data_IF_910929590519
#
_entry.id   IF_910929590519
#
_cell.length_a   1.000
_cell.length_b   1.000
_cell.length_c   1.000
_cell.angle_alpha   90.00
_cell.angle_beta   90.00
_cell.angle_gamma   90.00
#
_symmetry.space_group_name_H-M   'P 1'
#
loop_
_entity.id
_entity.type
_entity.pdbx_description
1 polymer ?
#
# COMPACT_ATOMS: atom_id res chain seq x y z
N UNK A 1 -6.68 2.47 1.81
CA UNK A 1 -8.06 2.96 1.29
C UNK A 1 -8.06 3.94 -0.08
N UNK A 2 -7.53 5.04 0.49
CA UNK A 2 -7.27 6.41 0.53
C UNK A 2 -6.06 6.19 -1.12
N UNK A 3 -5.06 5.55 -1.19
CA UNK A 3 -3.76 5.16 -1.92
C UNK A 3 -4.65 4.26 -3.02
N UNK A 4 -5.48 3.20 -3.05
CA UNK A 4 -5.63 2.42 -3.67
C UNK A 4 -6.64 3.48 -4.52
N UNK A 5 -7.68 3.70 -4.07
CA UNK A 5 -8.82 4.56 -5.03
C UNK A 5 -7.82 5.80 -5.64
N UNK A 6 -7.18 5.98 -4.94
CA UNK A 6 -6.41 7.39 -5.95
C UNK A 6 -5.72 6.31 -7.33
N UNK A 7 -5.11 5.31 -6.85
CA UNK A 7 -4.21 4.85 -8.36
C UNK A 7 -5.26 3.71 -8.93
N UNK A 8 -6.30 3.80 -8.25
CA UNK A 8 -7.54 3.45 -9.50
C UNK A 8 -8.21 4.49 -10.32
N UNK A 9 -8.29 5.51 -9.62
CA UNK A 9 -8.32 6.73 -10.45
C UNK A 9 -7.54 7.38 -11.47
N UNK A 10 -6.27 7.23 -11.16
CA UNK A 10 -5.46 7.54 -12.02
C UNK A 10 -5.48 6.68 -13.18
N UNK A 11 -5.27 5.40 -12.88
CA UNK A 11 -5.61 4.64 -14.47
C UNK A 11 -6.80 4.26 -14.80
N UNK A 12 -7.94 4.86 -14.56
CA UNK A 12 -9.47 5.51 -15.55
C UNK A 12 -9.04 6.42 -15.72
N UNK A 13 -8.48 7.64 -15.56
CA UNK A 13 -8.46 9.10 -15.80
C UNK A 13 -7.54 9.40 -16.55
N UNK A 14 -6.51 9.47 -16.49
CA UNK A 14 -5.09 10.19 -17.01
C UNK A 14 -4.31 9.74 -17.99
N UNK A 15 -4.63 8.50 -18.73
CA UNK A 15 -4.17 8.20 -20.11
C UNK A 15 -3.26 7.50 -20.35
N UNK A 16 -1.94 7.41 -19.42
CA UNK A 16 -0.90 7.24 -19.40
C UNK A 16 -0.31 5.97 -19.52
N UNK A 17 -1.11 5.34 -19.12
CA UNK A 17 -1.29 3.53 -19.22
C UNK A 17 -0.74 2.89 -17.46
N UNK A 18 -1.08 4.06 -16.66
CA UNK A 18 -0.46 2.90 -15.60
C UNK A 18 -0.93 3.66 -14.17
N UNK A 19 -0.89 3.36 -12.97
CA UNK A 19 -1.74 3.53 -11.18
C UNK A 19 -0.72 4.31 -10.44
N UNK A 20 -0.10 4.35 -10.57
CA UNK A 20 1.21 5.97 -9.75
C UNK A 20 2.78 5.89 -10.85
N UNK A 21 3.00 7.06 -11.04
CA UNK A 21 3.98 7.69 -11.79
C UNK A 21 5.18 8.10 -10.81
N UNK A 22 5.23 7.59 -9.25
CA UNK A 22 5.81 8.39 -8.21
C UNK A 22 6.02 10.20 -8.42
N UNK A 23 4.56 10.69 -8.80
CA UNK A 23 4.70 12.25 -8.83
C UNK A 23 4.68 12.87 -7.58
N UNK A 24 5.11 14.31 -7.51
CA UNK A 24 5.10 14.65 -6.22
C UNK A 24 3.81 14.32 -5.35
N UNK A 25 2.86 14.75 -5.86
CA UNK A 25 1.27 14.47 -5.45
C UNK A 25 1.18 12.58 -4.68
N UNK A 26 1.36 12.08 -5.47
CA UNK A 26 1.38 10.62 -5.00
C UNK A 26 2.60 9.97 -4.06
N UNK A 27 3.53 10.93 -3.90
CA UNK A 27 4.78 10.76 -3.36
C UNK A 27 4.28 11.04 -1.58
N UNK A 28 3.93 12.54 -1.74
CA UNK A 28 3.00 12.74 -0.65
C UNK A 28 2.19 12.16 -0.11
N UNK A 29 0.89 11.32 -0.27
CA UNK A 29 0.14 10.35 -0.06
C UNK A 29 0.59 9.32 0.75
N UNK A 30 1.92 8.91 0.19
CA UNK A 30 2.32 7.63 0.59
C UNK A 30 3.19 7.76 2.16
N UNK A 31 3.80 8.94 1.87
CA UNK A 31 4.82 9.32 3.14
C UNK A 31 3.70 9.44 4.77
N UNK A 32 2.26 9.96 5.26
CA UNK A 32 2.28 9.44 5.89
C UNK A 32 1.24 8.12 6.81
N UNK A 33 1.31 7.38 5.40
CA UNK A 33 0.81 6.03 5.11
C UNK A 33 1.63 5.48 5.88
N UNK A 34 3.26 5.21 5.58
CA UNK A 34 4.74 4.35 5.94
C UNK A 34 4.60 4.96 6.98
N UNK A 35 4.49 6.20 7.65
CA UNK A 35 5.07 6.83 9.15
C UNK A 35 3.80 5.89 10.40
N UNK A 36 2.58 6.35 9.47
CA UNK A 36 1.42 5.56 10.70
C UNK A 36 1.41 3.86 10.57
N UNK A 37 1.98 3.85 9.57
CA UNK A 37 2.12 1.80 9.38
C UNK A 37 3.20 1.67 11.05
N UNK A 38 4.37 2.08 10.64
CA UNK A 38 5.49 2.15 11.42
C UNK A 38 4.81 2.31 13.01
N UNK A 39 4.30 3.28 13.32
CA UNK A 39 3.42 3.61 14.71
C UNK A 39 2.75 2.25 15.22
N UNK A 40 1.72 1.57 13.94
CA UNK A 40 1.15 1.08 14.26
C UNK A 40 1.68 -0.61 14.73
N UNK A 41 2.69 -0.79 14.02
CA UNK A 41 3.78 -1.44 14.92
C UNK A 41 4.68 -1.37 16.12
N UNK A 42 4.95 -0.20 16.49
CA UNK A 42 5.69 0.15 17.96
C UNK A 42 4.94 0.62 18.44
N UNK A 43 3.46 0.59 18.35
CA UNK A 43 2.67 0.74 19.54
C UNK A 43 2.27 -0.58 20.14
N UNK A 44 2.25 -2.22 19.43
CA UNK A 44 2.04 -3.59 19.91
C UNK A 44 3.47 -3.95 21.01
N UNK A 45 4.68 -3.43 20.90
CA UNK A 45 5.60 -3.03 21.37
C UNK A 45 5.67 -2.32 22.66
N UNK A 46 4.57 -1.02 22.80
CA UNK A 46 5.25 -0.24 23.86
C UNK A 46 3.46 -0.93 24.83
N UNK A 47 2.56 -1.43 23.96
CA UNK A 47 1.49 -2.26 25.14
C UNK A 47 2.00 -2.97 25.70
N UNK A 48 3.27 -4.13 25.08
CA UNK A 48 3.53 -5.43 25.50
C UNK A 48 5.02 -5.20 26.38
N UNK A 49 5.64 -4.21 26.38
CA UNK A 49 7.38 -4.52 26.94
C UNK A 49 7.12 -2.72 27.66
N UNK A 50 6.43 -1.62 27.70
CA UNK A 50 6.61 -0.43 28.23
C UNK A 50 8.28 0.03 27.22
N UNK A 51 8.43 0.21 25.99
CA UNK A 51 9.35 0.36 25.41
C UNK A 51 8.80 1.75 24.30
N UNK A 52 9.45 2.49 24.00
CA UNK A 52 9.31 3.30 22.63
C UNK A 52 7.86 4.18 22.78
N UNK A 53 8.03 4.64 24.07
CA UNK A 53 6.91 5.85 24.23
C UNK A 53 6.94 6.85 23.48
N UNK A 54 8.72 7.53 23.46
CA UNK A 54 8.66 8.98 22.93
C UNK A 54 9.00 8.75 21.63
N UNK A 55 9.57 7.30 20.64
CA UNK A 55 9.23 6.70 19.27
C UNK A 55 7.65 6.74 18.95
N UNK A 56 7.10 6.24 19.62
CA UNK A 56 5.51 6.57 18.99
C UNK A 56 4.65 7.38 19.21
N UNK A 57 5.32 8.72 20.07
CA UNK A 57 4.61 9.81 19.74
C UNK A 57 5.48 10.69 18.66
N UNK A 58 6.62 10.79 18.91
CA UNK A 58 7.08 11.08 17.22
C UNK A 58 6.84 11.02 16.50
N UNK A 59 6.31 9.11 15.99
CA UNK A 59 5.82 9.06 14.61
C UNK A 59 4.75 9.68 14.19
N UNK A 60 3.43 9.71 15.41
CA UNK A 60 2.15 10.27 15.09
C UNK A 60 2.24 11.50 15.00
N UNK A 61 3.30 12.70 15.81
CA UNK A 61 3.40 14.26 15.56
C UNK A 61 3.72 14.16 13.84
N UNK A 62 4.96 13.12 13.61
CA UNK A 62 5.32 13.58 12.10
C UNK A 62 3.84 12.73 10.97
N UNK A 63 3.43 11.81 11.17
CA UNK A 63 2.46 11.57 10.48
C UNK A 63 1.65 12.66 10.73
N UNK A 64 0.79 13.24 11.18
CA UNK A 64 0.07 14.73 11.08
C UNK A 64 0.84 15.65 10.49
N UNK A 65 2.27 15.95 10.62
CA UNK A 65 2.99 16.68 10.08
C UNK A 65 3.02 16.16 8.45
N UNK A 66 3.32 15.37 8.02
CA UNK A 66 3.42 15.10 6.95
C UNK A 66 1.87 14.91 6.25
N UNK A 67 0.94 14.64 6.66
CA UNK A 67 -0.58 15.11 5.87
C UNK A 67 -0.54 16.03 5.93
N UNK A 68 -0.34 17.43 6.40
CA UNK A 68 -0.38 18.76 6.54
C UNK A 68 0.92 19.66 5.50
N UNK A 69 2.03 18.50 5.39
CA UNK A 69 2.41 18.97 4.55
C UNK A 69 2.49 18.34 2.78
N UNK A 70 1.54 17.26 2.51
CA UNK A 70 1.21 16.74 1.99
C UNK A 70 0.16 17.96 1.03
N UNK A 71 -0.36 18.50 1.96
CA UNK A 71 -2.09 19.62 1.40
C UNK A 71 -1.20 20.70 1.55
N UNK A 72 -0.11 21.19 1.78
CA UNK A 72 1.02 22.38 1.74
C UNK A 72 1.21 21.88 0.27
N UNK A 73 1.49 21.32 -0.09
CA UNK A 73 2.91 20.73 -1.70
C UNK A 73 1.75 20.25 -2.48
N UNK A 74 0.32 19.89 -2.34
CA UNK A 74 -0.60 19.68 -3.11
C UNK A 74 -1.62 20.94 -3.43
N UNK A 75 -1.81 22.09 -2.56
CA UNK A 75 -2.36 22.94 -2.71
C UNK A 75 -1.79 24.69 -2.50
N UNK A 76 -0.31 24.63 -2.86
CA UNK A 76 0.67 25.43 -2.45
C UNK A 76 1.16 25.80 -3.99
N UNK A 77 0.74 24.81 -5.24
CA UNK A 77 1.29 24.72 -6.28
C UNK A 77 3.23 24.80 -6.54
N UNK A 78 3.45 24.04 -5.68
CA UNK A 78 4.96 24.77 -5.69
C UNK A 78 5.57 23.79 -6.40
N UNK A 79 4.80 22.56 -6.85
CA UNK A 79 5.81 21.11 -7.90
C UNK A 79 4.80 21.49 -9.27
N UNK A 80 5.53 20.90 -9.90
CA UNK A 80 4.80 20.58 -11.54
C UNK A 80 4.49 19.22 -11.13
N UNK A 81 3.06 18.73 -11.32
CA UNK A 81 2.46 17.81 -11.03
C UNK A 81 1.00 17.39 -12.03
N UNK A 82 0.86 16.64 -12.66
CA UNK A 82 0.21 15.86 -13.15
C UNK A 82 -1.52 15.71 -12.71
N UNK A 83 -1.37 15.98 -10.92
CA UNK A 83 -2.04 16.01 -9.87
C UNK A 83 -2.68 16.88 -9.24
N UNK A 84 -1.62 18.34 -9.79
CA UNK A 84 -1.93 19.92 -8.75
C UNK A 84 -3.03 20.28 -9.22
N UNK A 85 -3.98 20.69 -8.23
CA UNK A 85 -4.92 21.51 -8.68
C UNK A 85 -4.43 22.79 -8.33
N UNK A 86 -5.47 23.99 -9.04
CA UNK A 86 -5.17 25.42 -9.07
C UNK A 86 -4.75 25.87 -7.68
N UNK A 87 -3.92 27.36 -8.31
CA UNK A 87 -2.98 27.99 -6.81
C UNK A 87 -4.01 28.46 -6.14
N UNK A 88 -3.91 28.29 -4.97
CA UNK A 88 -4.58 29.17 -3.44
C UNK A 88 -3.80 30.15 -2.86
N UNK A 89 -4.45 30.73 -1.97
CA UNK A 89 -3.92 31.83 -0.86
C UNK A 89 -3.48 31.08 0.13
N UNK A 90 -3.95 29.87 0.35
CA UNK A 90 -3.81 28.49 1.61
C UNK A 90 -2.47 27.68 1.76
N UNK A 91 -1.77 27.96 0.72
CA UNK A 91 -0.37 27.62 0.52
C UNK A 91 0.78 28.39 1.85
N UNK A 92 0.67 29.48 2.14
CA UNK A 92 1.37 29.95 3.29
C UNK A 92 0.90 29.39 4.79
N UNK A 93 -0.47 29.74 4.75
CA UNK A 93 -1.06 29.26 6.12
C UNK A 93 -0.91 27.78 6.82
N UNK A 94 -1.09 26.88 5.32
CA UNK A 94 -0.47 25.53 5.77
C UNK A 94 1.04 25.66 6.30
N UNK A 95 1.89 26.30 5.40
CA UNK A 95 2.99 26.49 6.28
C UNK A 95 3.69 26.52 7.09
N UNK A 96 2.80 27.50 7.33
CA UNK A 96 2.70 28.15 9.14
C UNK A 96 2.30 27.04 10.11
N UNK A 97 1.23 26.83 10.11
CA UNK A 97 0.36 25.52 10.60
C UNK A 97 1.61 24.35 10.66
N UNK A 98 2.21 23.73 9.79
CA UNK A 98 3.48 22.65 9.50
C UNK A 98 4.37 23.47 10.40
N UNK A 99 4.61 24.85 10.59
CA UNK A 99 5.68 25.07 11.74
C UNK A 99 5.32 24.97 12.75
N UNK A 100 3.65 25.51 13.40
CA UNK A 100 3.22 25.07 14.53
C UNK A 100 2.91 23.99 15.22
N UNK A 101 3.01 22.92 13.97
CA UNK A 101 2.98 21.48 14.63
C UNK A 101 4.13 20.76 15.26
N UNK A 102 5.15 21.01 14.29
CA UNK A 102 6.45 20.77 14.07
C UNK A 102 7.37 20.96 15.32
N UNK A 103 7.33 22.31 15.60
CA UNK A 103 7.42 23.03 16.73
C UNK A 103 6.56 23.00 18.38
N UNK A 104 5.27 23.08 18.07
CA UNK A 104 4.77 22.36 19.31
C UNK A 104 4.70 20.84 19.43
N UNK A 105 4.58 20.54 18.97
CA UNK A 105 4.48 18.77 18.82
C UNK A 105 5.70 18.31 19.58
N UNK A 106 6.91 18.28 18.49
CA UNK A 106 8.04 17.86 19.01
C UNK A 106 8.86 18.97 20.44
N UNK A 107 8.36 20.30 20.23
CA UNK A 107 8.28 20.67 21.91
C UNK A 107 8.18 20.77 23.18
N UNK A 108 6.68 19.94 22.99
CA UNK A 108 5.87 19.21 24.05
C UNK A 108 6.77 17.70 23.99
N UNK A 109 7.20 16.82 23.35
CA UNK A 109 7.66 15.85 23.39
C UNK A 109 8.75 15.88 24.29
N UNK A 110 9.98 16.64 24.11
CA UNK A 110 11.00 17.26 24.63
C UNK A 110 11.05 17.78 25.67
N UNK A 111 10.21 18.44 25.80
CA UNK A 111 9.71 18.95 27.40
C UNK A 111 9.25 18.04 28.23
N UNK A 112 8.92 16.69 28.17
CA UNK A 112 7.75 15.75 28.56
C UNK A 112 8.78 14.76 28.74
N UNK A 113 9.80 14.84 27.84
CA UNK A 113 10.93 13.64 27.64
C UNK A 113 10.98 12.78 29.04
N UNK A 114 11.25 13.41 30.10
CA UNK A 114 11.76 12.93 31.47
C UNK A 114 10.78 11.79 31.64
N UNK A 115 9.02 12.66 31.65
CA UNK A 115 8.32 11.42 31.83
C UNK A 115 7.92 9.95 31.07
N UNK A 116 8.28 10.16 29.54
CA UNK A 116 8.49 9.50 28.64
C UNK A 116 9.64 7.99 29.04
N UNK A 117 10.51 8.23 29.86
CA UNK A 117 11.55 6.81 30.03
C UNK A 117 10.90 5.53 29.83
N UNK A 118 11.48 5.20 28.76
CA UNK A 118 11.39 3.88 28.30
C UNK A 118 11.63 2.95 29.48
N UNK A 119 11.02 1.74 30.20
CA UNK A 119 11.72 0.70 31.30
C UNK A 119 11.94 -0.36 30.69
N UNK A 120 11.42 -0.29 29.51
CA UNK A 120 12.34 -1.90 29.01
C UNK A 120 13.40 -1.92 28.33
N UNK A 121 14.13 -2.98 28.21
CA UNK A 121 15.57 -2.89 27.13
C UNK A 121 15.22 -4.16 26.12
N UNK A 122 16.13 -4.37 25.08
CA UNK A 122 16.06 -5.41 23.96
C UNK A 122 16.42 -6.18 24.40
N UNK A 123 16.60 -7.91 24.57
CA UNK A 123 16.60 -9.09 24.90
C UNK A 123 17.57 -9.74 24.27
N UNK A 124 17.37 -9.68 23.17
CA UNK A 124 18.25 -10.43 21.51
C UNK A 124 17.64 -9.82 20.28
N UNK A 125 19.04 -9.55 19.48
CA UNK A 125 18.63 -9.03 18.72
C UNK A 125 18.07 -10.32 17.33
N UNK A 126 17.34 -11.76 17.31
CA UNK A 126 17.04 -12.48 17.22
C UNK A 126 15.59 -12.75 17.95
N UNK A 127 14.66 -11.77 17.97
CA UNK A 127 13.62 -11.44 18.68
C UNK A 127 12.26 -10.98 18.08
N UNK A 128 11.20 -11.05 18.49
CA UNK A 128 9.78 -10.56 17.80
C UNK A 128 9.42 -8.97 18.01
N UNK A 129 10.70 -8.79 19.04
CA UNK A 129 10.89 -6.91 19.19
C UNK A 129 11.74 -6.53 18.69
N UNK A 130 13.42 -7.35 17.94
CA UNK A 130 13.83 -6.60 17.30
C UNK A 130 13.65 -6.48 15.84
N UNK A 131 12.69 -7.71 15.66
CA UNK A 131 12.18 -7.44 13.62
C UNK A 131 11.25 -6.23 14.26
N UNK A 132 10.17 -5.89 15.11
CA UNK A 132 9.49 -4.91 15.00
C UNK A 132 10.47 -3.56 14.86
N UNK A 133 11.55 -3.56 15.26
CA UNK A 133 12.49 -2.53 15.46
C UNK A 133 12.86 -1.80 14.02
N UNK A 134 13.76 -3.49 13.27
CA UNK A 134 14.00 -3.60 11.82
C UNK A 134 13.01 -2.82 10.84
N UNK A 135 11.82 -3.48 11.27
CA UNK A 135 10.38 -2.82 10.46
C UNK A 135 10.66 -1.40 10.40
N UNK A 136 10.17 -1.04 12.02
CA UNK A 136 10.02 0.88 11.81
C UNK A 136 11.26 1.27 11.16
N UNK A 137 12.57 1.11 11.62
CA UNK A 137 13.70 1.60 11.01
C UNK A 137 13.53 1.88 9.61
N UNK A 138 13.04 0.60 8.92
CA UNK A 138 13.06 0.01 7.44
C UNK A 138 12.08 1.55 7.12
N UNK A 139 10.59 1.20 7.93
CA UNK A 139 9.33 2.10 7.29
C UNK A 139 9.87 4.00 7.24
N UNK A 140 10.64 4.08 8.43
CA UNK A 140 10.87 5.50 8.48
C UNK A 140 12.33 5.60 7.45
N UNK A 141 12.99 4.65 6.95
CA UNK A 141 14.27 5.29 6.32
C UNK A 141 13.56 5.02 4.76
N UNK A 142 12.03 4.77 4.51
CA UNK A 142 11.48 4.45 3.19
C UNK A 142 10.52 6.00 2.87
N UNK A 143 10.31 6.36 4.15
CA UNK A 143 9.69 7.54 4.58
C UNK A 143 10.93 8.72 4.20
N UNK A 144 11.80 8.75 4.47
CA UNK A 144 12.97 9.70 4.12
C UNK A 144 13.42 9.77 2.69
N UNK A 145 13.69 8.39 2.27
CA UNK A 145 13.94 8.84 0.77
C UNK A 145 13.43 8.96 -0.40
N UNK A 146 11.66 8.72 0.27
CA UNK A 146 10.32 9.15 -1.03
C UNK A 146 10.71 10.91 -0.37
N UNK A 147 10.85 10.98 0.66
CA UNK A 147 10.39 12.58 0.73
C UNK A 147 11.53 13.39 0.87
N UNK A 148 12.71 13.15 0.70
CA UNK A 148 14.05 13.60 0.24
C UNK A 148 14.16 13.86 -1.46
N UNK A 149 13.58 12.70 -1.76
CA UNK A 149 13.29 12.80 -3.71
C UNK A 149 12.20 13.62 -3.80
N UNK A 150 10.97 13.90 -3.21
CA UNK A 150 9.99 14.63 -3.43
C UNK A 150 10.18 16.52 -3.11
N UNK A 151 10.94 16.48 -2.19
CA UNK A 151 11.45 17.65 -1.82
C UNK A 151 12.75 18.31 -2.49
N UNK A 152 13.56 17.32 -2.88
CA UNK A 152 15.10 17.65 -4.09
C UNK A 152 14.62 18.64 -4.63
N UNK A 153 13.86 18.52 -5.87
CA UNK A 153 13.69 19.95 -6.75
C UNK A 153 13.70 21.30 -6.36
N UNK A 154 13.20 21.36 -4.67
CA UNK A 154 11.99 22.49 -4.30
C UNK A 154 13.63 23.38 -3.92
N UNK A 155 14.47 22.24 -3.42
CA UNK A 155 15.92 22.66 -2.85
C UNK A 155 16.55 23.13 -3.98
N UNK A 156 16.87 22.47 -4.60
CA UNK A 156 17.48 22.83 -6.06
C UNK A 156 17.46 24.01 -6.61
N UNK A 157 15.80 24.28 -6.95
CA UNK A 157 15.18 25.62 -7.22
C UNK A 157 15.22 26.82 -6.60
N UNK A 158 15.85 26.86 -5.06
CA UNK A 158 15.70 27.69 -3.89
C UNK A 158 16.98 28.19 -4.25
N UNK A 159 18.28 27.04 -4.47
CA UNK A 159 19.64 27.55 -4.47
C UNK A 159 20.20 27.91 -5.63
N UNK A 160 19.94 27.43 -6.76
CA UNK A 160 20.29 27.60 -8.25
C UNK A 160 19.72 27.84 -9.28
N UNK A 161 18.11 28.48 -8.91
CA UNK A 161 17.43 28.91 -9.43
C UNK A 161 16.78 28.05 -10.93
N UNK A 162 17.14 26.69 -10.84
CA UNK A 162 17.05 25.90 -11.69
C UNK A 162 16.35 25.07 -11.48
N UNK A 163 14.87 24.50 -12.50
CA UNK A 163 13.90 23.57 -12.26
C UNK A 163 14.41 22.53 -12.87
N UNK A 164 14.47 21.27 -11.80
CA UNK A 164 14.68 19.74 -11.81
C UNK A 164 13.38 19.00 -11.84
N UNK A 165 13.70 17.78 -12.20
CA UNK A 165 12.45 17.31 -11.28
C UNK A 165 13.31 15.31 -11.49
N UNK A 166 12.54 15.20 -10.24
CA UNK A 166 12.82 13.50 -10.14
C UNK A 166 11.85 12.72 -10.24
N UNK A 167 12.33 11.75 -11.29
CA UNK A 167 11.28 10.99 -12.09
C UNK A 167 11.60 9.25 -11.57
N UNK A 168 10.70 8.54 -12.08
CA UNK A 168 10.24 6.97 -11.39
C UNK A 168 11.73 6.66 -10.96
N UNK A 169 12.64 6.47 -11.92
CA UNK A 169 14.15 5.55 -11.95
C UNK A 169 14.95 6.06 -10.76
N UNK A 170 14.59 7.48 -9.40
CA UNK A 170 15.33 7.55 -8.53
C UNK A 170 14.65 6.33 -7.75
N UNK A 171 13.12 7.03 -7.34
CA UNK A 171 12.36 6.07 -6.16
C UNK A 171 12.34 4.56 -6.51
N UNK A 172 11.97 4.13 -7.40
CA UNK A 172 12.38 2.51 -8.23
C UNK A 172 13.56 2.57 -7.30
N UNK A 173 15.39 2.73 -7.93
CA UNK A 173 16.49 2.16 -7.36
C UNK A 173 16.58 2.33 -5.78
N UNK A 174 16.07 2.99 -4.98
CA UNK A 174 15.93 3.53 -3.74
C UNK A 174 15.19 3.09 -2.72
N UNK A 175 13.94 2.78 -3.04
CA UNK A 175 12.73 1.99 -2.55
C UNK A 175 12.83 0.36 -2.66
N UNK A 176 13.02 -0.52 -4.13
CA UNK A 176 12.94 -1.83 -3.62
C UNK A 176 13.49 -2.40 -2.65
N UNK A 177 15.43 -1.76 -2.38
CA UNK A 177 16.15 -2.60 -1.64
C UNK A 177 15.13 -2.72 -0.32
N UNK A 178 14.65 -1.54 -0.02
CA UNK A 178 13.97 -1.12 1.64
C UNK A 178 12.93 -1.94 1.40
N UNK A 179 12.13 -2.26 0.16
CA UNK A 179 11.11 -3.29 0.67
C UNK A 179 11.05 -4.22 0.31
N UNK A 180 12.00 -5.09 -0.35
CA UNK A 180 12.32 -6.19 -0.30
C UNK A 180 12.62 -6.75 1.02
N UNK A 181 13.32 -6.19 2.01
CA UNK A 181 14.18 -6.15 3.14
C UNK A 181 12.71 -6.30 3.95
N UNK A 182 11.45 -5.13 3.95
CA UNK A 182 10.17 -5.22 4.59
C UNK A 182 9.34 -6.31 4.57
N UNK A 183 9.96 -6.90 2.94
CA UNK A 183 8.76 -8.11 2.82
C UNK A 183 9.46 -9.20 3.53
N UNK A 184 10.40 -9.27 3.39
CA UNK A 184 11.16 -10.13 4.33
C UNK A 184 10.93 -10.15 5.76
N UNK A 185 10.88 -9.10 6.18
CA UNK A 185 10.41 -8.82 8.11
C UNK A 185 8.83 -9.78 8.20
N UNK A 186 8.52 -8.77 7.02
CA UNK A 186 6.71 -9.48 7.02
C UNK A 186 6.38 -10.63 6.88
N UNK A 187 7.53 -11.74 6.35
CA UNK A 187 7.41 -12.91 6.49
C UNK A 187 7.88 -13.67 7.86
N UNK A 188 8.68 -13.42 8.11
CA UNK A 188 10.06 -14.01 9.56
C UNK A 188 9.32 -13.43 10.61
N UNK A 189 8.92 -11.82 10.92
CA UNK A 189 8.35 -11.54 12.32
C UNK A 189 7.17 -12.08 12.83
N UNK A 190 6.08 -12.47 12.29
CA UNK A 190 4.92 -13.08 12.83
C UNK A 190 5.28 -14.55 13.49
N UNK A 191 6.47 -15.07 12.95
CA UNK A 191 6.58 -16.22 13.24
C UNK A 191 7.46 -16.26 14.53
N UNK A 192 8.32 -15.50 14.57
CA UNK A 192 9.49 -15.20 15.61
C UNK A 192 8.35 -15.29 17.29
N UNK A 193 8.82 -15.91 17.96
CA UNK A 193 8.30 -16.26 19.24
C UNK A 193 8.57 -14.66 19.83
N UNK A 194 7.80 -14.31 20.84
CA UNK A 194 8.63 -12.92 22.11
C UNK A 194 9.47 -13.48 23.12
N UNK A 195 10.46 -12.66 23.30
CA UNK A 195 11.86 -12.85 23.75
C UNK A 195 13.01 -13.50 23.06
N UNK A 196 12.92 -15.34 23.07
CA UNK A 196 14.09 -16.01 22.51
C UNK A 196 13.22 -17.50 21.90
N UNK A 197 13.77 -17.44 20.77
CA UNK A 197 13.32 -18.38 19.75
C UNK A 197 14.33 -19.90 20.11
N UNK A 198 13.38 -21.41 20.41
CA UNK A 198 14.13 -22.29 19.63
C UNK A 198 14.54 -22.26 18.71
N UNK A 199 15.34 -22.57 18.19
CA UNK A 199 16.23 -22.86 17.01
C UNK A 199 15.07 -23.44 16.09
N UNK A 200 14.97 -24.65 16.63
CA UNK A 200 13.95 -26.31 16.04
C UNK A 200 12.46 -25.53 16.11
N UNK A 201 12.25 -24.81 16.84
CA UNK A 201 10.95 -24.68 16.48
C UNK A 201 10.44 -23.66 15.30
N UNK A 202 11.70 -22.72 15.38
CA UNK A 202 11.70 -21.73 14.47
C UNK A 202 11.58 -22.71 12.71
N UNK A 203 12.80 -23.11 12.81
CA UNK A 203 13.06 -23.95 11.65
C UNK A 203 11.63 -24.58 11.58
N UNK A 204 10.91 -25.59 12.33
CA UNK A 204 9.71 -26.23 11.73
C UNK A 204 8.43 -25.45 11.06
N UNK A 205 8.93 -24.02 11.72
CA UNK A 205 7.80 -22.42 11.55
C UNK A 205 7.96 -22.64 10.13
N UNK A 206 9.45 -21.77 9.80
CA UNK A 206 9.54 -21.21 8.43
C UNK A 206 10.23 -22.26 7.17
N UNK A 207 9.97 -23.71 7.84
CA UNK A 207 10.72 -24.63 6.88
C UNK A 207 9.57 -24.43 5.24
N UNK A 208 8.09 -24.86 5.39
CA UNK A 208 7.04 -24.66 4.30
C UNK A 208 7.55 -23.31 3.49
N UNK A 209 7.13 -22.49 4.41
CA UNK A 209 7.12 -20.74 3.66
C UNK A 209 8.32 -20.81 2.95
N UNK A 210 9.52 -20.59 3.48
CA UNK A 210 10.80 -20.98 2.76
C UNK A 210 10.77 -21.98 1.44
N UNK A 211 10.54 -22.96 1.24
CA UNK A 211 10.44 -24.14 0.67
C UNK A 211 9.71 -23.59 -0.75
N UNK A 212 8.47 -22.80 -0.13
CA UNK A 212 7.56 -22.28 -1.11
C UNK A 212 7.98 -21.14 -2.17
N UNK A 213 8.49 -20.07 -1.26
CA UNK A 213 9.42 -19.15 -1.59
C UNK A 213 10.56 -19.22 -2.40
N UNK A 214 11.21 -20.35 -2.41
CA UNK A 214 12.42 -20.75 -3.03
C UNK A 214 12.01 -21.41 -4.30
N UNK A 215 10.91 -22.20 -4.11
CA UNK A 215 10.20 -22.96 -5.34
C UNK A 215 9.66 -21.75 -6.72
N UNK A 216 8.61 -20.93 -5.72
CA UNK A 216 8.72 -19.86 -6.89
C UNK A 216 9.43 -19.15 -7.36
N UNK A 217 10.91 -18.65 -6.62
CA UNK A 217 12.10 -18.15 -7.30
C UNK A 217 12.27 -18.70 -8.34
N UNK A 218 12.80 -20.25 -7.84
CA UNK A 218 12.91 -21.37 -9.06
C UNK A 218 12.22 -21.55 -10.24
N UNK A 219 10.88 -21.88 -9.98
CA UNK A 219 10.12 -21.99 -11.06
C UNK A 219 10.07 -20.46 -12.32
N UNK A 220 10.21 -19.24 -11.63
CA UNK A 220 10.05 -17.81 -12.41
C UNK A 220 11.18 -17.98 -13.13
N UNK A 221 12.53 -18.30 -12.67
CA UNK A 221 13.68 -18.31 -13.62
C UNK A 221 13.70 -19.59 -14.27
N UNK A 222 12.87 -20.70 -14.06
CA UNK A 222 13.47 -21.67 -15.48
C UNK A 222 12.14 -21.16 -16.48
N UNK A 223 11.15 -20.31 -16.24
CA UNK A 223 10.19 -19.74 -16.95
C UNK A 223 10.59 -18.51 -17.77
N UNK A 224 12.11 -18.56 -17.52
CA UNK A 224 12.12 -17.49 -17.63
C UNK A 224 12.55 -16.19 -17.64
N UNK A 225 11.95 -15.99 -16.12
CA UNK A 225 12.39 -14.47 -15.65
C UNK A 225 13.32 -14.16 -15.61
N UNK A 226 14.46 -12.85 -15.78
CA UNK A 226 15.47 -12.61 -15.58
C UNK A 226 15.76 -11.98 -14.55
N UNK A 227 15.04 -10.92 -14.23
CA UNK A 227 15.45 -9.41 -13.61
C UNK A 227 14.85 -10.07 -11.84
N UNK A 228 15.80 -9.83 -11.67
CA UNK A 228 16.67 -10.25 -9.99
C UNK A 228 15.20 -9.48 -9.28
N UNK A 229 15.36 -8.41 -9.21
CA UNK A 229 14.33 -7.70 -8.30
C UNK A 229 12.74 -8.44 -8.39
N UNK A 230 12.30 -8.16 -9.37
CA UNK A 230 11.08 -8.79 -9.81
C UNK A 230 10.64 -10.03 -9.50
N UNK A 231 11.56 -11.03 -9.65
CA UNK A 231 11.85 -12.74 -8.89
C UNK A 231 11.70 -12.51 -7.62
N UNK A 232 12.79 -11.88 -6.61
CA UNK A 232 13.12 -11.76 -5.54
C UNK A 232 11.72 -11.27 -5.07
N UNK A 233 11.31 -10.18 -5.66
CA UNK A 233 10.11 -9.33 -5.20
C UNK A 233 8.43 -10.36 -5.19
N UNK A 234 8.44 -11.25 -6.02
CA UNK A 234 7.53 -12.52 -6.36
C UNK A 234 7.25 -13.44 -5.09
N UNK A 235 8.38 -13.98 -5.14
CA UNK A 235 9.14 -15.08 -4.35
C UNK A 235 9.00 -14.59 -2.51
N UNK A 236 9.39 -13.27 -2.39
CA UNK A 236 9.21 -12.82 -0.83
C UNK A 236 7.40 -12.68 -0.48
N UNK A 237 6.90 -12.65 -2.11
CA UNK A 237 5.58 -12.30 -1.91
C UNK A 237 4.80 -13.70 -1.37
N UNK A 238 5.18 -14.70 -1.75
CA UNK A 238 4.54 -16.03 -1.76
C UNK A 238 5.24 -16.58 -0.28
N UNK A 239 6.22 -16.25 0.46
CA UNK A 239 6.92 -16.46 1.31
C UNK A 239 5.97 -15.16 2.76
N UNK A 240 5.91 -14.27 2.55
CA UNK A 240 4.82 -13.85 3.23
C UNK A 240 3.30 -14.23 3.23
N UNK A 241 2.87 -14.45 1.57
CA UNK A 241 1.54 -15.38 2.08
C UNK A 241 1.59 -16.32 2.53
N UNK A 242 2.38 -17.52 2.47
CA UNK A 242 2.14 -18.98 2.79
C UNK A 242 2.88 -18.67 4.65
N UNK A 243 3.34 -17.76 4.94
CA UNK A 243 4.33 -17.68 6.27
C UNK A 243 2.46 -16.90 7.31
N UNK A 244 1.84 -16.18 6.62
CA UNK A 244 0.70 -15.96 7.11
C UNK A 244 -0.26 -16.41 7.26
N UNK A 245 -0.58 -17.09 6.29
CA UNK A 245 -1.74 -18.14 5.67
C UNK A 245 -1.43 -19.75 6.82
N UNK A 246 -0.04 -19.63 6.95
CA UNK A 246 0.00 -21.04 8.09
C UNK A 246 -0.05 -20.52 9.13
N UNK A 247 0.31 -19.58 9.28
CA UNK A 247 0.20 -18.42 11.15
C UNK A 247 -1.50 -18.82 11.45
N UNK A 248 -2.68 -17.88 10.58
CA UNK A 248 -4.18 -18.21 10.34
C UNK A 248 -4.07 -19.58 10.50
N UNK A 249 -4.41 -20.59 9.95
CA UNK A 249 -4.59 -21.72 9.61
C UNK A 249 -4.11 -22.82 10.71
N UNK A 250 -2.86 -22.21 11.42
CA UNK A 250 -2.36 -22.86 13.18
C UNK A 250 -3.24 -22.37 14.15
N UNK A 251 -3.60 -21.15 13.53
CA UNK A 251 -5.15 -20.79 15.16
C UNK A 251 -6.16 -21.07 14.95
N UNK A 252 -6.72 -21.53 14.00
CA UNK A 252 -7.60 -22.03 13.76
C UNK A 252 -7.98 -23.29 13.83
N UNK A 253 -6.88 -24.05 13.57
CA UNK A 253 -7.48 -25.57 14.11
C UNK A 253 -6.61 -25.70 15.68
N UNK A 254 -5.54 -25.02 15.97
CA UNK A 254 -5.96 -24.90 17.52
C UNK A 254 -7.16 -24.64 18.10
N UNK A 255 -7.78 -23.75 18.09
CA UNK A 255 -9.13 -23.05 17.90
C UNK A 255 -9.99 -24.42 18.36
N UNK A 256 -10.17 -25.09 16.53
CA UNK A 256 -11.35 -25.81 16.79
C UNK A 256 -11.56 -27.08 17.52
N UNK A 257 -10.04 -27.79 17.59
CA UNK A 257 -9.62 -28.86 18.95
C UNK A 257 -9.71 -28.36 20.49
N UNK A 258 -9.54 -27.00 20.39
CA UNK A 258 -10.39 -26.83 21.87
C UNK A 258 -11.61 -26.59 22.16
N UNK A 259 -12.26 -26.42 21.33
CA UNK A 259 -13.95 -26.40 21.37
C UNK A 259 -14.18 -27.82 20.65
N UNK A 260 -14.68 -28.89 20.88
CA UNK A 260 -15.66 -29.98 20.45
C UNK A 260 -16.50 -29.62 20.02
N UNK A 261 -16.79 -29.31 19.35
CA UNK A 261 -18.55 -29.29 19.01
C UNK A 261 -18.78 -29.87 17.60
N UNK A 262 -19.82 -30.20 16.45
CA UNK A 262 -20.28 -31.06 15.64
C UNK A 262 -19.77 -29.99 14.58
N UNK A 263 -19.35 -28.35 14.58
CA UNK A 263 -18.67 -27.38 13.63
C UNK A 263 -17.26 -27.94 12.94
N UNK A 264 -17.55 -28.40 12.01
CA UNK A 264 -16.02 -28.50 10.79
C UNK A 264 -15.11 -27.28 10.70
N UNK A 265 -14.36 -27.70 10.57
CA UNK A 265 -12.91 -26.54 10.50
C UNK A 265 -13.68 -25.57 9.95
N UNK A 266 -14.02 -24.74 8.72
CA UNK A 266 -14.93 -24.28 8.56
C UNK A 266 -15.57 -23.08 9.02
N UNK A 267 -16.78 -24.21 9.98
CA UNK A 267 -17.16 -23.16 10.72
C UNK A 267 -16.31 -22.91 11.73
N UNK A 268 -15.47 -22.48 11.63
CA UNK A 268 -14.66 -22.25 13.17
C UNK A 268 -13.90 -21.20 13.14
N UNK A 269 -13.91 -21.12 11.93
CA UNK A 269 -13.03 -19.83 11.54
C UNK A 269 -13.51 -18.48 11.55
N UNK A 270 -14.86 -17.93 11.39
CA UNK A 270 -15.33 -16.86 11.76
C UNK A 270 -14.72 -16.79 12.97
N UNK A 271 -15.15 -18.06 14.33
CA UNK A 271 -14.69 -17.44 15.89
C UNK A 271 -13.82 -17.76 16.38
N UNK A 272 -12.69 -18.23 15.56
CA UNK A 272 -11.41 -18.09 15.77
C UNK A 272 -10.18 -16.67 15.40
N UNK A 273 -10.70 -16.30 14.31
CA UNK A 273 -10.72 -14.49 14.01
C UNK A 273 -11.05 -13.83 15.07
N UNK A 274 -12.43 -14.16 15.35
CA UNK A 274 -13.20 -12.94 16.45
C UNK A 274 -12.67 -13.22 18.05
N UNK A 275 -12.19 -13.79 18.20
CA UNK A 275 -11.44 -14.23 19.27
C UNK A 275 -9.85 -12.80 19.72
N UNK A 276 -9.38 -13.12 18.11
CA UNK A 276 -8.04 -12.55 18.01
C UNK A 276 -8.12 -11.42 17.12
N UNK A 277 -8.74 -10.47 16.86
CA UNK A 277 -9.01 -9.79 15.98
C UNK A 277 -8.02 -8.79 15.27
N UNK A 278 -7.24 -8.11 16.32
CA UNK A 278 -6.31 -7.57 15.99
C UNK A 278 -4.78 -8.38 15.08
N UNK A 279 -4.44 -9.52 15.71
CA UNK A 279 -3.95 -10.45 15.22
C UNK A 279 -3.73 -11.36 13.84
N UNK A 280 -5.05 -11.23 14.01
CA UNK A 280 -5.78 -12.25 12.50
C UNK A 280 -5.78 -10.91 11.60
N UNK A 281 -6.43 -9.68 11.97
CA UNK A 281 -6.53 -8.78 10.65
C UNK A 281 -5.25 -8.10 10.52
N UNK A 282 -4.14 -7.90 11.00
CA UNK A 282 -3.00 -7.74 10.56
C UNK A 282 -2.40 -8.44 9.92
N UNK A 283 -2.41 -9.88 9.99
CA UNK A 283 -2.10 -11.40 9.56
C UNK A 283 -2.78 -11.21 7.47
N UNK A 284 -3.92 -10.97 8.01
CA UNK A 284 -4.88 -10.82 6.48
C UNK A 284 -4.34 -9.54 5.43
N UNK A 285 -4.33 -8.35 6.60
CA UNK A 285 -3.44 -7.12 6.09
C UNK A 285 -1.99 -7.39 4.79
N UNK A 286 -1.30 -8.06 5.65
CA UNK A 286 0.40 -9.01 5.23
C UNK A 286 -0.23 -9.93 3.94
N UNK A 287 -0.98 -10.49 4.24
CA UNK A 287 -1.97 -11.37 3.04
C UNK A 287 -2.02 -10.24 1.63
N UNK A 288 -2.60 -9.17 1.91
CA UNK A 288 -3.05 -8.52 0.79
C UNK A 288 -1.98 -7.67 0.55
N UNK A 289 -1.33 -7.24 0.94
CA UNK A 289 0.57 -7.05 0.67
C UNK A 289 0.98 -7.48 -0.08
N UNK A 290 0.93 -8.73 -0.12
CA UNK A 290 1.60 -10.30 -0.96
C UNK A 290 0.77 -9.81 -2.21
N UNK A 291 -0.37 -9.72 -2.17
CA UNK A 291 -1.22 -10.43 -3.44
C UNK A 291 -0.92 -8.92 -4.38
N UNK A 292 -0.65 -7.81 -3.07
CA UNK A 292 -0.53 -6.04 -4.23
C UNK A 292 0.84 -6.11 -4.91
N UNK A 293 1.85 -6.51 -4.08
CA UNK A 293 3.58 -6.84 -4.50
C UNK A 293 2.99 -7.80 -5.58
N UNK A 294 2.69 -8.82 -5.65
CA UNK A 294 2.83 -9.92 -7.53
C UNK A 294 2.10 -8.82 -8.17
N UNK A 295 0.43 -8.15 -8.15
CA UNK A 295 0.16 -7.17 -9.24
C UNK A 295 1.07 -6.23 -9.29
N UNK A 296 1.57 -5.59 -8.64
CA UNK A 296 3.00 -4.50 -9.04
C UNK A 296 4.01 -4.80 -9.60
N UNK A 297 4.54 -6.05 -9.30
CA UNK A 297 6.03 -6.49 -10.17
C UNK A 297 5.17 -6.82 -11.43
N UNK A 298 4.35 -7.96 -11.55
CA UNK A 298 3.71 -7.97 -13.10
C UNK A 298 3.69 -7.09 -13.88
N UNK A 299 2.75 -6.12 -13.16
CA UNK A 299 2.06 -4.89 -14.14
C UNK A 299 3.56 -4.32 -14.61
N UNK A 300 4.51 -4.15 -14.21
CA UNK A 300 6.01 -3.00 -14.14
C UNK A 300 6.70 -3.65 -14.89
N UNK A 301 7.62 -4.77 -14.67
CA UNK A 301 8.18 -5.92 -15.03
C UNK A 301 7.55 -6.24 -16.56
N UNK A 302 6.51 -6.58 -16.97
CA UNK A 302 5.50 -7.51 -17.77
C UNK A 302 5.36 -6.68 -18.97
N UNK A 303 4.52 -5.26 -18.49
CA UNK A 303 3.90 -4.50 -19.42
C UNK A 303 4.77 -4.31 -20.86
N UNK A 304 3.52 -3.98 -22.14
CA UNK A 304 4.52 -3.79 -22.77
C UNK A 304 3.01 -2.33 -23.81
N UNK A 305 4.20 -1.51 -24.42
CA UNK A 305 3.42 -0.36 -25.01
C UNK A 305 4.11 -0.58 -26.23
N UNK A 306 2.72 0.48 -27.11
CA UNK A 306 3.60 0.99 -28.34
C UNK A 306 2.72 2.42 -28.38
N UNK A 307 3.25 3.05 -29.11
CA UNK A 307 2.66 4.29 -30.13
C UNK A 307 2.50 4.38 -31.31
N UNK A 308 1.57 4.31 -32.23
CA UNK A 308 1.16 4.53 -33.42
C UNK A 308 1.06 6.25 -33.84
N UNK A 309 0.58 7.15 -35.21
CA UNK A 309 0.29 7.64 -36.09
C UNK A 309 -0.64 6.69 -36.95
N UNK A 310 -1.82 6.90 -36.62
CA UNK A 310 -3.10 6.05 -37.92
C UNK A 310 -3.38 7.34 -38.56
N UNK A 311 -3.51 6.94 -39.80
CA UNK A 311 -4.49 7.51 -40.79
C UNK A 311 -6.25 7.04 -40.67
N UNK A 312 -7.04 7.38 -40.91
CA UNK A 312 -8.44 7.08 -41.22
C UNK A 312 -8.48 5.88 -42.33
N UNK A 313 -9.04 4.61 -41.35
CA UNK A 313 -8.94 3.49 -42.25
C UNK A 313 -7.65 2.18 -42.02
N UNK A 314 -6.49 3.28 -41.65
CA UNK A 314 -4.95 2.56 -41.49
C UNK A 314 -5.12 1.50 -40.47
N UNK A 315 -4.25 0.53 -39.91
CA UNK A 315 -4.15 -0.35 -38.95
C UNK A 315 -2.90 -0.61 -38.28
N UNK A 316 -2.57 -1.02 -37.24
CA UNK A 316 -1.23 -1.35 -36.96
C UNK A 316 -1.66 -2.50 -36.11
N UNK A 317 -0.59 -3.28 -36.02
CA UNK A 317 -0.05 -4.60 -35.09
C UNK A 317 0.19 -4.21 -33.92
N UNK A 318 -0.12 -4.93 -32.88
CA UNK A 318 0.46 -4.81 -31.38
C UNK A 318 0.03 -6.04 -30.90
N UNK A 319 1.40 -6.79 -29.66
CA UNK A 319 0.46 -7.91 -29.07
C UNK A 319 0.00 -8.95 -29.58
N UNK A 320 -0.51 -9.08 -31.10
CA UNK A 320 -1.36 -10.39 -31.74
C UNK A 320 -3.04 -9.46 -31.80
N UNK A 321 -3.07 -8.02 -31.65
CA UNK A 321 -3.76 -7.48 -31.87
C UNK A 321 -3.67 -6.88 -33.11
N UNK A 322 -4.61 -6.47 -34.01
CA UNK A 322 -4.85 -5.49 -35.06
C UNK A 322 -6.31 -4.91 -34.61
N UNK A 323 -5.38 -3.50 -34.87
CA UNK A 323 -5.85 -2.28 -34.60
C UNK A 323 -6.43 -1.04 -35.19
N UNK A 324 -7.52 -1.03 -35.68
CA UNK A 324 -7.65 -0.16 -37.01
C UNK A 324 -8.24 1.35 -36.58
N UNK A 325 -8.02 2.67 -37.00
CA UNK A 325 -8.52 3.32 -36.94
C UNK A 325 -9.78 3.87 -37.57
N UNK A 326 -11.06 4.10 -37.13
CA UNK A 326 -11.83 3.95 -38.23
C UNK A 326 -12.19 5.78 -38.20
N UNK A 327 -11.91 6.25 -37.21
CA UNK A 327 -11.57 7.81 -37.30
C UNK A 327 -12.28 8.21 -35.73
N UNK A 328 -12.48 9.93 -35.66
CA UNK A 328 -12.27 10.69 -34.98
C UNK A 328 -14.43 11.02 -34.79
N UNK A 329 -14.86 10.87 -33.92
CA UNK A 329 -15.94 11.58 -33.00
C UNK A 329 -15.57 12.58 -32.42
N UNK A 330 -16.62 13.56 -32.61
CA UNK A 330 -16.57 14.94 -31.52
C UNK A 330 -17.78 14.85 -30.97
N UNK A 331 -18.11 14.85 -29.19
CA UNK A 331 -19.50 15.21 -28.61
C UNK A 331 -18.92 16.54 -27.80
N UNK A 332 -20.00 17.46 -28.39
CA UNK A 332 -20.14 18.70 -27.10
C UNK A 332 -21.24 18.36 -25.96
N UNK A 333 -20.67 19.01 -25.09
CA UNK A 333 -21.28 18.71 -23.57
C UNK A 333 -21.17 19.86 -23.05
N UNK A 334 -22.09 20.72 -22.07
CA UNK A 334 -22.07 21.87 -21.64
C UNK A 334 -21.56 22.54 -21.14
N UNK A 335 -20.38 21.54 -20.51
CA UNK A 335 -18.90 21.62 -19.32
C UNK A 335 -17.53 21.52 -20.53
N UNK A 336 -17.51 20.46 -21.96
CA UNK A 336 -15.85 20.27 -22.32
C UNK A 336 -16.81 20.09 -23.29
N UNK A 337 -15.85 19.93 -24.75
CA UNK A 337 -15.73 18.77 -25.74
C UNK A 337 -14.90 17.87 -25.47
N UNK A 338 -15.24 16.83 -26.24
CA UNK A 338 -15.03 15.40 -25.93
C UNK A 338 -14.45 14.80 -27.12
N UNK A 339 -13.66 14.78 -27.87
CA UNK A 339 -13.32 14.68 -28.79
C UNK A 339 -12.46 12.30 -28.39
N UNK A 340 -12.93 11.85 -29.43
CA UNK A 340 -13.09 10.38 -29.29
C UNK A 340 -12.47 9.62 -30.34
N UNK A 341 -11.76 8.96 -29.87
CA UNK A 341 -11.09 8.30 -31.32
C UNK A 341 -12.07 6.86 -31.62
N UNK A 342 -12.53 6.17 -32.22
CA UNK A 342 -13.15 4.53 -32.47
C UNK A 342 -12.00 3.72 -33.12
N UNK A 343 -11.66 3.05 -32.44
CA UNK A 343 -10.49 2.04 -32.54
C UNK A 343 -11.13 0.51 -32.24
N UNK A 344 -11.27 -0.26 -33.99
CA UNK A 344 -11.22 -1.46 -34.01
C UNK A 344 -10.55 -2.02 -33.69
N UNK A 345 -10.45 -3.55 -32.85
CA UNK A 345 -10.12 -3.73 -32.15
C UNK A 345 -10.12 -5.41 -32.78
N UNK A 346 -9.33 -6.27 -33.68
CA UNK A 346 -9.42 -7.89 -33.35
C UNK A 346 -8.42 -8.54 -32.92
N UNK A 347 -8.30 -9.77 -32.91
CA UNK A 347 -7.28 -10.93 -32.67
C UNK A 347 -7.46 -12.16 -33.54
N UNK A 348 -6.25 -12.49 -33.86
CA UNK A 348 -6.75 -13.58 -34.47
C UNK A 348 -7.45 -14.27 -35.81
N UNK A 349 -7.86 -13.09 -36.59
CA UNK A 349 -9.19 -13.01 -37.21
C UNK A 349 -10.65 -12.61 -36.50
N UNK A 350 -10.70 -12.65 -35.03
CA UNK A 350 -12.13 -12.70 -34.54
C UNK A 350 -11.79 -11.42 -34.18
N UNK A 351 -13.14 -10.37 -34.04
CA UNK A 351 -13.70 -8.98 -33.84
C UNK A 351 -13.74 -9.13 -32.52
N UNK A 352 -13.02 -8.36 -32.07
CA UNK A 352 -13.05 -7.86 -30.18
C UNK A 352 -13.93 -6.66 -29.83
N UNK A 353 -14.62 -6.17 -30.98
CA UNK A 353 -15.29 -4.97 -30.60
C UNK A 353 -14.68 -3.39 -31.44
N UNK A 354 -15.00 -2.94 -30.64
CA UNK A 354 -14.17 -1.15 -30.71
C UNK A 354 -13.61 -0.67 -29.28
N UNK A 355 -12.68 0.29 -28.90
CA UNK A 355 -12.28 0.84 -27.92
C UNK A 355 -12.18 2.35 -28.13
N UNK A 356 -12.63 3.57 -27.44
CA UNK A 356 -12.79 4.68 -28.32
C UNK A 356 -12.24 5.84 -26.96
N UNK A 357 -10.88 5.42 -26.42
CA UNK A 357 -10.59 6.75 -25.87
C UNK A 357 -10.50 8.10 -26.35
N UNK A 358 -10.46 8.95 -25.37
CA UNK A 358 -10.92 10.04 -25.82
C UNK A 358 -10.03 11.67 -25.19
N UNK A 359 -9.79 12.69 -25.84
CA UNK A 359 -9.71 13.66 -24.80
C UNK A 359 -10.78 14.52 -24.60
N UNK A 360 -10.58 15.54 -23.55
CA UNK A 360 -11.66 15.99 -23.12
C UNK A 360 -10.80 17.32 -22.83
N UNK A 361 -11.36 18.55 -23.29
CA UNK A 361 -11.58 19.32 -24.03
C UNK A 361 -12.22 20.73 -22.95
N UNK A 362 -11.41 21.28 -21.80
CA UNK A 362 -12.19 22.37 -20.98
C UNK A 362 -12.12 23.50 -21.35
N UNK A 363 -13.10 24.78 -21.42
CA UNK A 363 -12.62 25.71 -22.06
C UNK A 363 -11.96 26.93 -21.20
N UNK A 364 -11.86 26.52 -19.69
CA UNK A 364 -11.08 26.62 -18.05
C UNK A 364 -9.61 26.44 -18.55
N UNK A 365 -9.37 25.59 -19.56
CA UNK A 365 -7.64 24.15 -19.19
C UNK A 365 -7.24 24.53 -20.77
N UNK A 366 -5.98 24.62 -19.95
CA UNK A 366 -4.68 25.31 -21.41
C UNK A 366 -4.58 23.75 -21.99
N UNK A 367 -5.04 22.39 -21.54
CA UNK A 367 -4.39 20.93 -22.37
C UNK A 367 -5.64 20.17 -21.86
N UNK A 368 -5.96 19.82 -23.52
CA UNK A 368 -6.57 18.46 -23.20
C UNK A 368 -6.16 17.16 -22.28
N UNK A 369 -7.44 16.44 -21.77
CA UNK A 369 -7.37 15.49 -20.27
C UNK A 369 -7.58 14.47 -21.23
N UNK A 370 -6.89 13.58 -21.20
CA UNK A 370 -6.90 12.39 -22.23
C UNK A 370 -7.73 11.84 -21.15
N UNK A 371 -8.77 10.30 -21.85
CA UNK A 371 -9.88 9.85 -20.91
C UNK A 371 -9.24 8.39 -21.89
N UNK A 372 -8.98 7.10 -21.11
CA UNK A 372 -8.33 6.17 -21.69
C UNK A 372 -9.52 4.90 -22.45
N UNK A 373 -9.68 4.10 -22.88
CA UNK A 373 -10.33 3.16 -22.57
C UNK A 373 -10.05 1.40 -22.59
N UNK A 374 -10.46 1.08 -21.67
CA UNK A 374 -9.82 0.17 -20.81
C UNK A 374 -10.54 -1.04 -21.31
N UNK A 375 -10.03 -2.26 -21.08
CA UNK A 375 -10.62 -3.52 -21.07
C UNK A 375 -9.98 -4.37 -19.96
N UNK A 376 -10.56 -4.55 -18.98
CA UNK A 376 -10.18 -5.00 -18.17
C UNK A 376 -10.54 -6.29 -17.93
N UNK A 377 -9.37 -7.05 -17.53
CA UNK A 377 -8.86 -8.82 -17.59
C UNK A 377 -8.51 -9.05 -15.95
N UNK A 378 -8.75 -10.67 -16.06
CA UNK A 378 -7.79 -11.29 -14.80
C UNK A 378 -6.99 -11.37 -14.76
N UNK A 379 -5.97 -11.60 -15.97
CA UNK A 379 -4.74 -12.02 -16.44
C UNK A 379 -3.71 -10.14 -16.48
N UNK A 380 -4.45 -9.54 -17.58
CA UNK A 380 -4.18 -8.39 -18.06
C UNK A 380 -5.29 -7.69 -18.84
N UNK A 381 -5.16 -6.35 -18.52
CA UNK A 381 -5.96 -5.32 -19.13
C UNK A 381 -5.19 -4.92 -20.82
N UNK A 382 -6.38 -4.84 -21.82
CA UNK A 382 -5.71 -3.96 -22.84
C UNK A 382 -6.38 -2.62 -22.77
N UNK A 383 -5.62 -1.76 -22.79
CA UNK A 383 -5.37 -0.24 -22.18
C UNK A 383 -5.13 0.44 -23.75
N UNK A 384 -5.93 1.37 -24.19
CA UNK A 384 -5.73 2.64 -25.23
C UNK A 384 -6.17 4.13 -24.69
N UNK A 385 -5.45 4.48 -25.47
CA UNK A 385 -5.38 6.01 -25.27
C UNK A 385 -4.80 6.73 -26.04
N UNK A 386 -5.41 7.89 -26.59
CA UNK A 386 -5.35 8.78 -27.37
C UNK A 386 -4.05 10.11 -26.75
N UNK A 387 -2.99 10.58 -27.86
CA UNK A 387 -2.33 11.70 -27.20
C UNK A 387 -2.53 12.93 -27.75
N UNK A 388 -3.03 12.81 -29.37
CA UNK A 388 -3.48 14.19 -30.43
C UNK A 388 -4.32 13.83 -31.71
N UNK A 389 -5.04 14.29 -31.69
CA UNK A 389 -5.67 14.24 -33.40
C UNK A 389 -4.85 15.76 -34.32
N UNK A 390 -4.73 14.98 -35.12
CA UNK A 390 -3.82 16.13 -36.23
C UNK A 390 -5.07 16.07 -37.64
N UNK A 391 -4.98 17.13 -38.49
CA UNK A 391 -6.08 17.55 -39.72
C UNK A 391 -7.08 17.05 -39.26
N UNK A 392 -7.93 17.70 -37.69
CA UNK A 392 -8.95 17.98 -38.05
C UNK A 392 -10.08 16.34 -37.22
N UNK A 393 -9.01 15.15 -37.41
CA UNK A 393 -8.99 13.59 -36.89
C UNK A 393 -8.70 12.89 -38.52
N UNK A 394 -8.15 13.76 -39.32
CA UNK A 394 -7.88 12.80 -40.14
C UNK A 394 -6.50 12.01 -39.75
N UNK A 395 -5.71 12.21 -38.55
CA UNK A 395 -4.97 11.18 -38.38
C UNK A 395 -4.93 11.07 -36.81
N UNK A 396 -4.55 10.44 -35.98
CA UNK A 396 -4.55 10.07 -34.48
C UNK A 396 -3.44 9.59 -34.23
N UNK A 397 -2.20 9.92 -33.22
CA UNK A 397 -1.34 9.59 -32.16
C UNK A 397 -2.08 8.12 -31.12
N UNK A 398 -1.96 7.32 -31.28
CA UNK A 398 -2.49 6.50 -30.29
C UNK A 398 -1.39 5.58 -29.67
N UNK A 399 -1.61 5.54 -28.35
CA UNK A 399 -1.05 4.76 -27.29
C UNK A 399 -1.58 3.52 -26.83
N UNK A 400 -0.89 2.05 -27.03
CA UNK A 400 -1.49 0.90 -26.52
C UNK A 400 -1.21 0.47 -25.48
N UNK A 401 -1.12 -0.18 -24.34
CA UNK A 401 -0.88 -0.82 -23.41
C UNK A 401 -1.28 -2.26 -23.43
N UNK A 402 -0.73 -3.37 -23.16
CA UNK A 402 -0.51 -4.63 -22.06
C UNK A 402 -0.38 -4.44 -20.67
N UNK A 403 -1.49 -4.83 -19.97
CA UNK A 403 -0.83 -4.06 -18.67
C UNK A 403 -0.90 -5.62 -17.71
N UNK A 404 0.16 -6.42 -16.92
CA UNK A 404 -0.55 -7.84 -16.76
C UNK A 404 -0.95 -6.98 -15.11
N UNK A 405 -1.24 -8.57 -14.72
CA UNK A 405 -1.42 -8.39 -12.98
C UNK A 405 -1.98 -7.14 -12.21
N UNK A 406 -2.80 -6.20 -13.62
CA UNK A 406 -3.17 -4.92 -12.40
C UNK A 406 -4.34 -5.19 -11.08
N UNK A 407 -5.45 -5.95 -11.79
CA UNK A 407 -6.55 -6.48 -11.01
C UNK A 407 -5.87 -6.98 -9.70
N UNK A 408 -5.04 -7.46 -9.25
CA UNK A 408 -4.55 -7.94 -8.52
C UNK A 408 -4.13 -7.32 -7.51
N UNK A 409 -3.31 -6.03 -7.96
CA UNK A 409 -3.66 -4.36 -7.09
C UNK A 409 -4.79 -4.36 -6.48
N UNK A 410 -5.85 -4.27 -6.93
CA UNK A 410 -7.06 -3.71 -6.38
C UNK A 410 -7.24 -4.54 -5.49
N UNK A 411 -7.33 -6.31 -5.78
CA UNK A 411 -7.59 -7.56 -4.90
C UNK A 411 -6.96 -7.64 -3.72
N UNK A 412 -5.47 -6.96 -3.57
CA UNK A 412 -4.54 -6.92 -2.37
C UNK A 412 -4.94 -5.87 -1.76
N UNK A 413 -5.40 -4.83 -2.27
CA UNK A 413 -5.72 -3.47 -1.90
C UNK A 413 -7.34 -3.98 -0.91
N UNK A 414 -8.08 -4.76 -1.79
CA UNK A 414 -9.31 -4.75 -0.70
C UNK A 414 -9.34 -5.85 0.47
N UNK A 415 -8.22 -6.67 -0.22
CA UNK A 415 -8.09 -7.45 0.91
C UNK A 415 -7.26 -7.12 2.59
N UNK A 416 -6.13 -5.70 1.89
CA UNK A 416 -5.60 -4.96 3.01
C UNK A 416 -7.05 -4.08 3.91
N UNK A 417 -7.80 -3.73 3.43
CA UNK A 417 -9.09 -2.93 3.97
C UNK A 417 -9.99 -3.80 4.52
N UNK A 418 -10.12 -5.16 4.14
CA UNK A 418 -10.99 -6.42 5.32
C UNK A 418 -10.46 -6.72 6.37
N UNK A 419 -8.71 -6.90 6.18
CA UNK A 419 -8.09 -7.28 7.35
C UNK A 419 -7.68 -5.96 8.39
N UNK A 420 -7.72 -4.45 7.75
CA UNK A 420 -7.95 -3.32 8.74
C UNK A 420 -9.47 -3.75 9.84
N UNK A 421 -10.04 -3.50 8.64
CA UNK A 421 -11.74 -4.09 8.84
C UNK A 421 -11.78 -4.80 10.40
N UNK A 422 -11.35 -6.03 10.37
CA UNK A 422 -11.06 -6.99 11.31
C UNK A 422 -10.38 -6.20 12.57
N UNK A 423 -9.21 -5.84 12.23
CA UNK A 423 -8.65 -5.46 13.37
C UNK A 423 -9.01 -3.74 14.15
N UNK A 424 -9.90 -3.48 13.53
CA UNK A 424 -10.96 -2.43 14.21
C UNK A 424 -11.48 -2.73 14.78
N UNK A 425 -12.43 -3.96 14.29
CA UNK A 425 -13.89 -4.14 15.10
C UNK A 425 -13.61 -4.49 16.45
N UNK A 426 -14.62 -3.63 17.01
CA UNK A 426 -15.21 -4.34 18.59
C UNK A 426 -14.69 -5.49 19.38
N UNK A 427 -14.19 -5.67 20.18
CA UNK A 427 -13.74 -6.57 20.75
C UNK A 427 -15.21 -6.83 22.36
N UNK A 428 -15.62 -7.87 22.06
CA UNK A 428 -16.40 -8.32 23.66
C UNK A 428 -15.46 -8.14 24.58
N UNK A 429 -15.53 -6.85 25.21
CA UNK A 429 -14.52 -6.44 26.45
C UNK A 429 -14.32 -8.31 27.25
N UNK A 430 -13.11 -8.67 27.35
CA UNK A 430 -13.24 -9.78 28.45
C UNK A 430 -13.62 -8.91 29.66
N UNK A 431 -14.87 -8.97 30.56
CA UNK A 431 -14.58 -8.49 31.26
C UNK A 431 -13.35 -8.94 32.44
N UNK A 432 -13.19 -7.76 32.69
CA UNK A 432 -11.26 -8.22 33.57
C UNK A 432 -11.74 -8.78 34.82
N UNK A 433 -11.18 -10.03 34.62
CA UNK A 433 -11.02 -11.04 35.51
C UNK A 433 -10.95 -9.94 36.68
N UNK A 434 -11.37 -9.89 38.13
CA UNK A 434 -11.03 -9.38 39.23
C UNK A 434 -9.69 -9.67 39.45
N UNK A 435 -8.93 -8.66 39.93
CA UNK A 435 -7.68 -8.78 40.42
C UNK A 435 -8.05 -9.63 41.66
N UNK A 436 -7.30 -10.59 41.27
CA UNK A 436 -7.29 -11.64 42.97
C UNK A 436 -7.06 -11.04 44.17
N UNK A 437 -6.32 -10.12 44.65
CA UNK A 437 -6.10 -9.28 45.82
C UNK A 437 -8.38 -8.40 46.05
N UNK A 438 -9.20 -8.54 45.08
CA UNK A 438 -10.58 -7.91 45.16
C UNK A 438 -11.52 -9.13 45.42
N UNK A 439 -11.24 -10.59 44.73
CA UNK A 439 -12.15 -11.54 45.52
C UNK A 439 -11.15 -11.90 46.93
N UNK A 440 -10.03 -12.33 46.97
CA UNK A 440 -10.02 -12.99 48.12
C UNK A 440 -10.07 -11.77 49.39
N UNK A 441 -10.34 -10.38 49.08
CA UNK A 441 -11.67 -9.08 50.49
C UNK A 441 -12.99 -9.89 50.64
N UNK A 442 -13.31 -9.88 48.69
CA UNK A 442 -14.81 -10.21 49.25
C UNK A 442 -14.95 -11.61 49.58
N UNK A 443 -14.34 -13.14 49.34
CA UNK A 443 -14.14 -13.81 50.34
C UNK A 443 -14.27 -13.70 51.81
N UNK A 444 -13.13 -12.91 52.29
CA UNK A 444 -12.25 -12.88 53.57
C UNK A 444 -13.72 -11.96 54.24
N UNK A 445 -14.45 -11.22 53.90
CA UNK A 445 -15.53 -10.22 54.54
C UNK A 445 -17.02 -10.89 54.41
N UNK A 446 -16.86 -12.38 53.95
CA UNK A 446 -18.14 -13.02 54.23
C UNK A 446 -18.31 -14.27 55.34
N UNK A 447 -17.13 -14.41 55.84
CA UNK A 447 -16.97 -15.24 56.86
C UNK A 447 -16.91 -14.49 58.59
N UNK A 448 -17.32 -13.51 58.73
CA UNK A 448 -17.56 -12.94 60.20
C UNK A 448 -18.85 -12.68 60.29
N UNK A 449 -20.02 -13.22 60.53
CA UNK A 449 -20.91 -13.44 61.23
C UNK A 449 -20.85 -14.23 62.77
N UNK A 450 -20.62 -12.98 63.71
CA UNK A 450 -20.28 -13.54 65.22
C UNK A 450 -22.08 -14.53 65.51
N UNK A 451 -21.09 -15.20 66.32
CA UNK A 451 -22.52 -16.59 67.48
C UNK A 451 -22.70 -15.31 68.02
N UNK A 452 -24.41 -15.65 68.27
CA UNK A 452 -25.20 -14.90 69.02
C UNK A 452 -24.79 -14.87 70.47
N UNK A 453 -25.18 -13.62 71.23
CA UNK A 453 -25.77 -13.36 72.22
C UNK A 453 -26.77 -13.92 72.32
N UNK A 454 -27.11 -14.90 74.24
CA UNK A 454 -28.28 -14.80 74.64
C UNK A 454 -29.64 -13.72 75.06
#
# INVERSE_FOLDING_TARGET
VGLVLGALWSYGVLGWGGYWAWDPVENVALLPWLLATAFLHSVMIQERRGMLKVWNLSLIVGTFALVTFGTFLTRGSILSSVHAFAQSIVGPMYLGFLALVLAAGFGLIAARSWRLRSEGRLDSALSREAAFVGNNLLLVALTLVVLIGTIFPLFVEAVTRRRVSVGGPYFEQTTVPVVLLLLFLMAVGPLLPWRRASGDQLRRRLTVPAVLAAATIVALTLAGMRNLAATAAIGLAAFVASSNLSEIARGVRGFSRAQPGPRGLAASVPAALARNRRLYGGLVVHVGVAIAVVGITASSSFARQTEVTLERGESAAFAGYALRYAGQRTVSQPQRLVLIADIQVSREGRDLGSVTPSLNLYPSGSEPIGTPSIRYGVLKDFYSSVLAFEDGGARATLRFFINPGVLWLWVGGAVMALGGLLAAWPGQRRAATPDPAVRDRELAGVGSMPPGVT
#
